data_IF_243434857548
#
_entry.id   IF_243434857548
#
_cell.length_a   1.000
_cell.length_b   1.000
_cell.length_c   1.000
_cell.angle_alpha   90.00
_cell.angle_beta   90.00
_cell.angle_gamma   90.00
#
_symmetry.space_group_name_H-M   'P 1'
#
loop_
_entity.id
_entity.type
_entity.pdbx_description
1 polymer ?
#
# COMPACT_ATOMS: atom_id res chain seq x y z
N UNK A 1 13.13 -14.00 -18.26
CA UNK A 1 13.91 -15.31 -19.05
C UNK A 1 13.15 -15.40 -20.41
N UNK A 2 13.93 -15.67 -21.77
CA UNK A 2 13.60 -15.92 -22.40
C UNK A 2 12.79 -16.54 -22.94
N UNK A 3 12.51 -17.79 -22.35
CA UNK A 3 11.69 -19.25 -22.05
C UNK A 3 10.50 -18.83 -21.55
N UNK A 4 10.03 -18.20 -20.94
CA UNK A 4 9.23 -17.30 -20.83
C UNK A 4 8.14 -16.46 -21.60
N UNK A 5 9.03 -15.97 -22.20
CA UNK A 5 8.21 -14.70 -23.74
C UNK A 5 7.63 -15.95 -24.63
N UNK A 6 8.71 -17.26 -25.14
CA UNK A 6 8.35 -18.06 -25.94
C UNK A 6 7.01 -18.58 -25.58
N UNK A 7 6.77 -19.15 -24.48
CA UNK A 7 5.81 -19.61 -23.99
C UNK A 7 4.33 -18.45 -23.73
N UNK A 8 4.68 -17.18 -23.46
CA UNK A 8 3.51 -16.21 -23.35
C UNK A 8 3.38 -16.18 -25.41
N UNK A 9 4.22 -16.60 -26.87
CA UNK A 9 3.81 -16.22 -27.18
C UNK A 9 3.34 -17.58 -28.29
N UNK A 10 3.42 -18.65 -27.23
CA UNK A 10 2.95 -20.07 -28.06
C UNK A 10 3.97 -20.67 -28.69
N UNK A 11 5.23 -20.39 -28.52
CA UNK A 11 5.74 -20.85 -29.30
C UNK A 11 6.69 -22.15 -28.44
N UNK A 12 6.74 -23.38 -28.85
CA UNK A 12 6.95 -24.90 -28.07
C UNK A 12 8.61 -24.59 -28.54
N UNK A 13 8.83 -24.44 -29.78
CA UNK A 13 10.55 -24.53 -30.27
C UNK A 13 11.79 -23.26 -29.20
N UNK A 14 12.85 -24.02 -28.53
CA UNK A 14 13.54 -23.48 -27.94
C UNK A 14 15.14 -23.89 -28.25
N UNK A 15 15.31 -24.21 -29.70
CA UNK A 15 16.32 -23.99 -30.68
C UNK A 15 15.67 -23.05 -31.47
N UNK A 16 16.81 -21.52 -31.57
CA UNK A 16 16.61 -20.68 -32.35
C UNK A 16 16.87 -20.72 -33.75
N UNK A 17 17.28 -21.87 -33.75
CA UNK A 17 17.76 -22.39 -35.67
C UNK A 17 16.41 -22.96 -35.95
N UNK A 18 15.47 -23.06 -34.88
CA UNK A 18 13.97 -23.26 -35.69
C UNK A 18 13.06 -22.44 -35.73
N UNK A 19 13.27 -21.52 -35.36
CA UNK A 19 12.16 -20.00 -35.20
C UNK A 19 11.80 -19.94 -37.07
N UNK A 20 10.65 -20.11 -37.33
CA UNK A 20 10.45 -19.12 -38.72
C UNK A 20 10.79 -17.20 -38.63
N UNK A 21 11.18 -16.83 -39.75
CA UNK A 21 11.41 -15.83 -39.59
C UNK A 21 10.48 -14.89 -39.01
N UNK A 22 8.76 -15.19 -39.05
CA UNK A 22 7.89 -14.52 -38.28
C UNK A 22 8.11 -14.72 -36.58
N UNK A 23 8.06 -15.74 -36.37
CA UNK A 23 8.52 -16.13 -34.80
C UNK A 23 10.13 -15.62 -34.16
N UNK A 24 10.94 -15.64 -35.19
CA UNK A 24 11.62 -14.65 -34.44
C UNK A 24 11.69 -13.00 -34.10
N UNK A 25 11.19 -12.07 -35.66
CA UNK A 25 10.47 -11.34 -35.34
C UNK A 25 9.91 -11.12 -34.20
N UNK A 26 8.30 -11.70 -33.49
CA UNK A 26 7.80 -11.50 -32.77
C UNK A 26 8.68 -12.18 -31.14
N UNK A 27 9.31 -12.65 -31.19
CA UNK A 27 10.14 -13.40 -30.15
C UNK A 27 11.53 -12.31 -29.95
N UNK A 28 12.14 -11.48 -31.28
CA UNK A 28 12.99 -10.11 -30.73
C UNK A 28 12.71 -8.75 -30.39
N UNK A 29 11.62 -8.75 -31.11
CA UNK A 29 10.68 -7.20 -31.43
C UNK A 29 9.99 -7.39 -30.41
N UNK A 30 10.02 -6.44 -29.45
CA UNK A 30 9.13 -5.92 -28.71
C UNK A 30 7.62 -4.89 -29.21
N UNK A 31 8.40 -4.13 -30.23
CA UNK A 31 7.55 -3.36 -31.13
C UNK A 31 6.69 -2.40 -30.33
N UNK A 32 7.31 -2.04 -29.15
CA UNK A 32 6.50 -1.54 -27.66
C UNK A 32 5.88 0.15 -28.81
N UNK A 33 4.72 0.59 -28.11
CA UNK A 33 4.66 1.66 -28.38
C UNK A 33 4.77 3.25 -27.73
N UNK A 34 5.59 3.60 -27.97
CA UNK A 34 6.21 4.52 -26.96
C UNK A 34 4.90 5.80 -26.47
N UNK A 35 3.75 5.64 -26.98
CA UNK A 35 2.81 6.60 -26.18
C UNK A 35 1.73 5.80 -25.03
N UNK A 36 2.24 4.21 -25.37
CA UNK A 36 1.38 3.25 -24.45
C UNK A 36 2.20 3.27 -23.27
N UNK A 37 3.33 3.78 -23.31
CA UNK A 37 3.81 3.49 -22.16
C UNK A 37 3.78 4.39 -20.74
N UNK A 38 3.25 3.67 -19.71
CA UNK A 38 2.60 3.86 -18.33
C UNK A 38 3.46 4.06 -17.03
N UNK A 39 4.64 3.19 -17.65
CA UNK A 39 5.70 3.40 -16.31
C UNK A 39 6.79 4.44 -16.45
N UNK A 40 6.37 5.50 -15.32
CA UNK A 40 7.20 6.40 -14.82
C UNK A 40 8.22 5.94 -13.87
N UNK A 41 9.28 6.85 -13.72
CA UNK A 41 10.33 7.03 -13.14
C UNK A 41 10.03 7.47 -11.43
N UNK A 42 11.41 7.04 -10.65
CA UNK A 42 10.92 6.98 -9.13
C UNK A 42 12.19 8.04 -8.49
N UNK A 43 11.94 8.54 -7.66
CA UNK A 43 12.78 9.34 -6.67
C UNK A 43 12.41 9.75 -5.57
N UNK A 44 12.93 9.16 -4.18
CA UNK A 44 12.16 9.51 -2.76
C UNK A 44 12.57 10.92 -2.49
N UNK A 45 12.49 11.63 -2.94
CA UNK A 45 12.16 13.32 -2.76
C UNK A 45 10.70 14.30 -2.96
N UNK A 46 10.94 14.90 -2.08
CA UNK A 46 9.46 15.98 -2.47
C UNK A 46 9.96 16.93 -3.80
N UNK A 47 10.02 16.48 -5.09
CA UNK A 47 10.09 17.40 -6.29
C UNK A 47 8.83 17.47 -7.03
N UNK A 48 8.23 18.75 -6.84
CA UNK A 48 7.24 19.22 -7.85
C UNK A 48 7.72 19.46 -9.60
N UNK A 49 8.96 19.52 -9.36
CA UNK A 49 9.63 19.90 -10.96
C UNK A 49 9.67 19.02 -11.84
N UNK A 50 9.90 17.65 -10.96
CA UNK A 50 9.65 15.92 -11.89
C UNK A 50 8.12 15.44 -12.05
N UNK A 51 7.08 15.50 -12.16
CA UNK A 51 5.57 15.31 -12.17
C UNK A 51 5.36 15.30 -13.95
N UNK A 52 6.14 16.16 -14.48
CA UNK A 52 6.26 15.88 -15.85
C UNK A 52 7.29 16.83 -16.66
N UNK A 53 8.09 15.68 -17.70
CA UNK A 53 9.90 15.91 -18.17
C UNK A 53 9.56 15.41 -19.89
N UNK A 54 10.01 16.04 -20.39
CA UNK A 54 11.14 15.31 -21.49
C UNK A 54 12.11 14.47 -21.43
N UNK A 55 12.57 13.79 -22.00
CA UNK A 55 13.47 12.81 -21.91
C UNK A 55 13.84 12.50 -23.33
N UNK A 56 15.16 12.34 -23.88
CA UNK A 56 16.11 11.82 -24.65
C UNK A 56 16.11 12.98 -25.99
N UNK A 57 16.44 14.35 -25.10
CA UNK A 57 16.75 15.83 -25.74
C UNK A 57 18.30 15.45 -26.32
N UNK A 58 19.10 14.13 -25.88
CA UNK A 58 20.43 14.22 -26.26
C UNK A 58 20.38 14.19 -27.65
N UNK A 59 21.85 14.06 -28.36
CA UNK A 59 21.86 14.03 -30.13
C UNK A 59 21.88 12.74 -30.49
N UNK A 60 21.80 11.77 -29.10
CA UNK A 60 22.11 10.24 -29.66
C UNK A 60 20.55 10.04 -29.61
N UNK A 61 19.63 10.29 -28.42
CA UNK A 61 18.00 10.20 -29.13
C UNK A 61 17.45 11.14 -29.77
N UNK A 62 18.22 11.68 -30.67
CA UNK A 62 17.55 12.52 -31.88
C UNK A 62 16.49 11.92 -32.56
N UNK A 63 15.28 12.46 -32.69
CA UNK A 63 13.90 11.88 -32.76
C UNK A 63 13.01 10.76 -32.04
N UNK A 64 13.23 10.33 -30.64
CA UNK A 64 12.91 9.39 -29.97
C UNK A 64 12.63 10.01 -28.63
N UNK A 65 12.49 11.52 -28.53
CA UNK A 65 11.90 11.90 -27.50
C UNK A 65 10.77 11.01 -26.64
N UNK A 66 10.62 11.59 -25.54
CA UNK A 66 9.45 10.93 -24.83
C UNK A 66 8.93 11.57 -23.42
N UNK A 67 7.90 11.98 -23.56
CA UNK A 67 7.38 12.86 -21.99
C UNK A 67 7.17 11.60 -21.12
N UNK A 68 7.28 12.16 -20.07
CA UNK A 68 7.14 11.24 -18.58
C UNK A 68 7.25 12.03 -17.58
N UNK A 69 7.76 11.42 -15.98
CA UNK A 69 7.99 12.09 -14.78
C UNK A 69 8.44 11.10 -13.90
N UNK A 70 8.48 11.90 -12.75
CA UNK A 70 8.34 10.80 -12.05
C UNK A 70 8.08 11.17 -10.81
N UNK A 71 7.57 9.84 -9.66
CA UNK A 71 7.14 9.56 -8.63
C UNK A 71 7.84 9.48 -7.39
N UNK A 72 7.04 9.67 -6.55
CA UNK A 72 7.62 9.65 -5.19
C UNK A 72 8.07 7.94 -5.10
N UNK A 73 9.08 7.23 -4.29
CA UNK A 73 9.37 5.78 -4.60
C UNK A 73 8.08 5.19 -4.18
N UNK A 74 7.75 5.73 -3.00
CA UNK A 74 6.30 4.37 -2.45
C UNK A 74 5.13 4.45 -2.93
N UNK A 75 5.32 5.20 -4.16
CA UNK A 75 4.19 4.92 -4.90
C UNK A 75 4.39 3.82 -6.17
N UNK A 76 5.50 3.38 -6.66
CA UNK A 76 5.87 2.36 -7.30
C UNK A 76 5.37 0.78 -7.10
N UNK A 77 4.94 0.45 -8.30
CA UNK A 77 4.45 -1.07 -8.36
C UNK A 77 5.13 -2.31 -7.75
N UNK A 78 6.65 -1.62 -8.08
CA UNK A 78 7.54 -2.53 -6.81
C UNK A 78 7.33 -2.32 -5.95
N UNK A 79 7.12 -1.30 -5.16
CA UNK A 79 6.85 -1.11 -3.28
C UNK A 79 5.77 -2.12 -2.76
N UNK A 80 4.70 -2.07 -3.72
CA UNK A 80 3.36 -2.75 -3.32
C UNK A 80 3.55 -4.10 -3.92
N UNK A 81 4.29 -4.93 -4.56
CA UNK A 81 5.13 -6.25 -4.77
C UNK A 81 5.74 -6.64 -3.91
N UNK A 82 6.65 -5.82 -3.06
CA UNK A 82 7.75 -6.26 -2.15
C UNK A 82 6.98 -6.11 -0.83
N UNK A 83 5.63 -5.51 -0.60
CA UNK A 83 4.55 -5.48 0.29
C UNK A 83 3.70 -7.08 0.52
N UNK A 84 3.12 -7.03 -0.44
CA UNK A 84 2.49 -8.34 -0.71
C UNK A 84 2.84 -9.48 -1.22
N UNK A 85 4.54 -9.95 -1.27
CA UNK A 85 5.38 -10.76 -1.72
C UNK A 85 4.94 -11.82 -0.43
N UNK A 86 5.23 -13.13 -0.25
CA UNK A 86 4.90 -14.11 0.66
C UNK A 86 6.31 -14.92 0.12
N UNK A 87 7.46 -14.64 -0.94
CA UNK A 87 8.23 -15.47 -0.58
C UNK A 87 9.53 -15.04 -1.95
N UNK A 88 10.61 -15.06 -1.82
CA UNK A 88 11.29 -14.50 -3.53
C UNK A 88 11.12 -14.84 -4.42
N UNK A 89 10.60 -16.16 -4.39
CA UNK A 89 10.25 -16.67 -5.64
C UNK A 89 8.65 -15.84 -6.29
N UNK A 90 7.67 -15.72 -5.16
CA UNK A 90 6.72 -15.43 -5.66
C UNK A 90 7.21 -13.85 -5.65
N UNK A 91 7.93 -13.37 -4.98
CA UNK A 91 8.42 -11.53 -5.58
C UNK A 91 8.63 -11.38 -7.07
N UNK A 92 9.84 -12.75 -7.50
CA UNK A 92 10.17 -12.61 -8.60
C UNK A 92 8.92 -12.47 -9.73
N UNK A 93 8.10 -13.70 -10.02
CA UNK A 93 6.90 -13.64 -10.78
C UNK A 93 6.09 -12.48 -10.57
N UNK A 94 5.54 -12.11 -9.57
CA UNK A 94 5.18 -10.29 -9.96
C UNK A 94 5.90 -9.05 -9.89
N UNK A 95 7.02 -9.71 -10.06
CA UNK A 95 8.02 -8.23 -11.01
C UNK A 95 7.99 -8.55 -12.33
N UNK A 96 7.88 -9.99 -12.99
CA UNK A 96 7.81 -10.25 -13.81
C UNK A 96 6.57 -9.95 -14.72
N UNK A 97 5.40 -9.81 -14.14
CA UNK A 97 4.29 -9.68 -14.57
C UNK A 97 3.87 -8.42 -14.85
N UNK A 98 4.65 -7.31 -13.81
CA UNK A 98 4.49 -5.51 -14.29
C UNK A 98 4.50 -5.67 -15.52
N UNK A 99 3.08 -4.53 -15.97
CA UNK A 99 2.64 -4.36 -17.60
C UNK A 99 3.81 -2.77 -17.55
N UNK A 100 4.65 -2.69 -18.45
CA UNK A 100 5.06 -1.18 -18.97
C UNK A 100 4.08 -0.82 -19.64
N UNK A 101 3.38 -0.79 -20.78
CA UNK A 101 3.20 -0.34 -21.77
C UNK A 101 2.15 -1.96 -22.71
N UNK A 102 2.33 -1.04 -24.23
CA UNK A 102 1.91 -2.47 -25.18
C UNK A 102 2.54 -2.13 -26.23
N UNK A 103 2.70 -3.08 -26.66
CA UNK A 103 3.27 -3.32 -28.81
C UNK A 103 2.07 -2.33 -29.36
N UNK A 104 2.12 -2.04 -30.94
CA UNK A 104 1.83 -1.23 -32.01
C UNK A 104 -0.02 -1.99 -31.99
N UNK A 105 0.62 -3.30 -31.63
CA UNK A 105 -0.72 -4.52 -31.71
C UNK A 105 -1.50 -4.48 -30.65
N UNK A 106 -1.40 -3.39 -29.36
CA UNK A 106 -2.37 -3.43 -28.19
C UNK A 106 -2.23 -4.57 -27.53
N UNK A 107 -1.03 -5.78 -27.52
CA UNK A 107 -0.82 -6.78 -26.38
C UNK A 107 0.24 -5.93 -25.51
N UNK A 108 -0.23 -6.18 -24.04
CA UNK A 108 0.65 -6.31 -22.83
C UNK A 108 2.10 -6.35 -22.81
N UNK A 109 3.12 -5.21 -22.75
CA UNK A 109 4.85 -5.95 -22.30
C UNK A 109 4.70 -5.74 -21.17
N UNK A 110 5.33 -6.62 -20.52
CA UNK A 110 5.63 -7.12 -18.97
C UNK A 110 7.32 -6.69 -18.80
N UNK A 111 7.67 -6.63 -17.64
CA UNK A 111 8.69 -6.67 -17.32
C UNK A 111 9.86 -8.05 -17.90
N UNK A 112 8.90 -9.10 -17.30
CA UNK A 112 9.38 -10.36 -17.87
C UNK A 112 9.82 -10.30 -19.96
N UNK A 113 9.21 -9.59 -20.35
CA UNK A 113 9.46 -9.22 -22.25
C UNK A 113 10.51 -8.71 -22.28
N UNK A 114 10.99 -7.98 -21.36
CA UNK A 114 12.30 -7.27 -21.45
C UNK A 114 13.38 -7.70 -20.56
N UNK A 115 13.08 -8.68 -20.28
CA UNK A 115 14.15 -10.07 -19.74
C UNK A 115 14.68 -9.24 -18.54
N UNK A 116 14.02 -8.26 -17.79
CA UNK A 116 14.56 -7.57 -16.52
C UNK A 116 14.18 -8.41 -15.13
N UNK A 117 12.89 -8.79 -15.26
CA UNK A 117 12.40 -8.96 -14.16
C UNK A 117 13.87 -10.36 -12.84
N UNK A 118 14.58 -11.05 -13.65
CA UNK A 118 15.40 -11.23 -12.59
C UNK A 118 16.60 -10.49 -12.04
N UNK A 119 16.72 -9.53 -12.75
CA UNK A 119 17.90 -8.41 -12.43
C UNK A 119 16.81 -7.46 -11.47
N UNK A 120 15.65 -7.23 -11.45
CA UNK A 120 14.95 -6.48 -10.67
C UNK A 120 14.77 -7.32 -9.31
N UNK A 121 14.87 -8.53 -9.32
CA UNK A 121 14.61 -9.53 -8.28
C UNK A 121 16.16 -9.66 -7.31
N UNK A 122 17.14 -9.68 -7.96
CA UNK A 122 18.29 -9.52 -7.46
C UNK A 122 18.96 -8.30 -6.97
N UNK A 123 18.19 -6.85 -7.26
CA UNK A 123 18.25 -5.86 -6.07
C UNK A 123 17.13 -5.57 -5.23
N UNK A 124 16.16 -6.23 -5.11
CA UNK A 124 15.24 -6.57 -4.32
C UNK A 124 15.50 -7.34 -2.90
N UNK A 125 16.83 -8.53 -3.35
CA UNK A 125 17.13 -9.74 -2.70
C UNK A 125 17.35 -8.98 -1.05
N UNK A 126 18.13 -8.37 -0.54
CA UNK A 126 18.11 -7.66 0.51
C UNK A 126 17.32 -7.04 1.43
N UNK A 127 16.41 -6.11 0.17
CA UNK A 127 15.31 -5.25 0.79
C UNK A 127 13.89 -6.05 0.77
N UNK A 128 13.66 -7.32 0.69
CA UNK A 128 12.87 -8.01 0.76
C UNK A 128 12.63 -9.05 2.32
N UNK A 129 13.99 -8.53 3.05
CA UNK A 129 14.37 -9.03 4.36
C UNK A 129 13.55 -7.91 5.39
N UNK A 130 12.57 -8.23 6.35
CA UNK A 130 12.25 -7.46 7.22
C UNK A 130 13.05 -6.85 8.69
N UNK A 131 13.03 -5.40 8.48
CA UNK A 131 14.04 -4.87 9.96
C UNK A 131 13.74 -5.00 11.04
N UNK A 132 14.58 -5.83 11.27
CA UNK A 132 14.18 -5.77 13.43
C UNK A 132 14.63 -4.30 14.04
N UNK A 133 13.56 -3.81 14.85
CA UNK A 133 13.80 -2.48 15.66
C UNK A 133 13.54 -3.09 16.78
N UNK A 134 13.29 -1.77 18.07
CA UNK A 134 12.49 -2.02 19.17
C UNK A 134 11.65 -0.63 19.48
N UNK A 135 10.68 -1.03 20.29
CA UNK A 135 10.29 0.14 21.07
C UNK A 135 11.32 0.48 22.23
N UNK A 136 10.86 2.14 22.56
CA UNK A 136 11.19 2.63 23.56
C UNK A 136 11.56 1.36 25.21
N UNK A 137 10.84 0.82 25.31
CA UNK A 137 10.47 -0.51 26.03
C UNK A 137 10.87 -1.50 26.35
N UNK A 138 11.81 -1.64 24.57
CA UNK A 138 12.65 -3.02 24.15
C UNK A 138 11.84 -3.59 23.78
N UNK A 139 10.23 -3.95 23.39
CA UNK A 139 9.28 -4.62 22.54
C UNK A 139 9.98 -4.39 21.14
N UNK A 140 9.81 -5.99 20.67
CA UNK A 140 10.86 -6.08 18.98
C UNK A 140 9.32 -5.47 18.31
N UNK A 141 9.92 -4.54 17.33
CA UNK A 141 8.83 -4.08 15.86
C UNK A 141 9.78 -4.22 14.92
N UNK A 142 8.89 -4.66 13.95
CA UNK A 142 9.23 -5.15 12.60
C UNK A 142 8.84 -3.72 11.77
N UNK A 143 10.11 -3.29 11.01
CA UNK A 143 9.16 -2.11 10.22
C UNK A 143 10.28 -2.24 8.15
N UNK A 144 9.05 -2.74 7.61
CA UNK A 144 9.56 -3.28 6.31
C UNK A 144 7.94 -3.00 5.49
N UNK A 145 8.64 -2.39 4.44
CA UNK A 145 7.76 -1.58 3.52
C UNK A 145 7.14 -0.48 3.32
N UNK A 146 6.41 0.19 2.74
CA UNK A 146 5.55 1.38 2.95
C UNK A 146 4.87 1.69 1.43
N UNK A 147 4.34 1.04 1.32
CA UNK A 147 3.10 1.39 0.03
C UNK A 147 1.81 2.36 0.00
N UNK A 148 1.83 3.25 -0.65
CA UNK A 148 0.69 3.97 -0.28
C UNK A 148 -0.66 3.54 -0.30
N UNK A 149 -1.22 4.19 0.82
CA UNK A 149 -2.95 3.82 0.92
C UNK A 149 -4.03 4.05 0.17
N UNK A 150 -4.00 5.06 -1.09
CA UNK A 150 -4.42 5.71 -2.17
C UNK A 150 -4.57 5.01 -3.22
N UNK A 151 -3.46 4.49 -4.08
CA UNK A 151 -2.72 4.02 -5.15
C UNK A 151 -2.79 2.47 -5.12
N UNK A 152 -2.24 1.99 -3.42
CA UNK A 152 -2.28 0.62 -3.07
C UNK A 152 -2.68 0.34 -1.87
N UNK A 153 -2.30 -0.77 -1.34
CA UNK A 153 -3.14 -1.36 -0.26
C UNK A 153 -2.77 -0.96 0.96
N UNK A 154 -1.56 -0.05 1.43
CA UNK A 154 -1.21 0.84 2.55
C UNK A 154 -0.83 0.11 3.98
N UNK A 155 -0.09 -0.97 3.69
CA UNK A 155 0.43 -1.28 4.80
C UNK A 155 1.91 -1.64 4.77
N UNK A 156 2.44 -2.36 5.81
CA UNK A 156 3.52 -3.20 6.14
C UNK A 156 3.32 -4.43 4.92
N UNK A 157 4.69 -5.15 5.34
CA UNK A 157 4.89 -6.55 4.34
C UNK A 157 3.62 -7.77 4.56
N UNK A 158 3.62 -8.61 4.76
CA UNK A 158 3.21 -9.66 4.92
C UNK A 158 4.26 -10.68 4.97
N UNK A 159 5.70 -10.43 4.66
CA UNK A 159 6.63 -11.27 5.24
C UNK A 159 6.64 -11.22 6.30
N UNK A 160 6.61 -9.87 7.16
CA UNK A 160 7.22 -9.25 8.11
C UNK A 160 5.79 -9.99 9.26
N UNK A 161 4.24 -9.80 8.77
CA UNK A 161 3.49 -10.14 9.62
C UNK A 161 3.58 -11.82 10.00
N UNK A 162 3.97 -12.61 8.92
CA UNK A 162 4.35 -14.07 8.52
C UNK A 162 5.34 -14.62 9.98
N UNK A 163 6.37 -13.77 9.80
CA UNK A 163 7.57 -13.63 10.87
C UNK A 163 7.11 -13.58 11.84
N UNK A 164 6.78 -12.23 12.13
CA UNK A 164 6.08 -11.58 13.59
C UNK A 164 5.45 -13.01 14.61
N UNK A 165 4.16 -13.48 13.64
CA UNK A 165 3.05 -14.66 14.00
C UNK A 165 4.37 -15.90 14.61
N UNK A 166 4.94 -16.41 13.59
CA UNK A 166 5.70 -17.46 14.22
C UNK A 166 6.71 -17.17 15.24
N UNK A 167 7.27 -15.78 15.26
CA UNK A 167 7.80 -15.73 16.34
C UNK A 167 7.57 -15.43 17.70
N UNK A 168 6.09 -15.39 17.61
CA UNK A 168 5.65 -14.38 19.18
C UNK A 168 4.93 -15.82 19.58
N UNK A 169 4.33 -16.94 19.00
CA UNK A 169 4.56 -18.16 18.83
C UNK A 169 2.97 -18.39 19.66
N UNK A 170 2.34 -19.05 20.24
CA UNK A 170 0.47 -19.37 20.28
C UNK A 170 -0.08 -18.22 21.49
N UNK A 171 0.77 -17.92 22.36
CA UNK A 171 -0.02 -17.21 23.54
C UNK A 171 0.72 -15.73 23.47
N UNK A 172 1.40 -15.26 22.10
CA UNK A 172 2.20 -13.57 21.62
C UNK A 172 1.38 -12.91 20.52
N UNK A 173 1.18 -11.86 20.59
CA UNK A 173 0.28 -10.91 19.89
C UNK A 173 0.94 -10.40 18.86
N UNK A 174 1.31 -10.06 17.53
CA UNK A 174 1.57 -9.36 16.65
C UNK A 174 0.52 -7.95 16.23
N UNK A 175 0.85 -6.70 16.46
CA UNK A 175 0.03 -5.54 16.31
C UNK A 175 0.76 -4.90 14.96
N UNK A 176 -0.60 -4.75 13.83
CA UNK A 176 -0.04 -4.45 12.71
C UNK A 176 -1.14 -3.19 12.38
N UNK A 177 -0.60 -2.39 11.17
CA UNK A 177 -1.67 -1.10 11.36
C UNK A 177 -1.86 -0.73 9.67
N UNK A 178 -2.98 -0.18 9.11
CA UNK A 178 -2.88 0.37 7.66
C UNK A 178 -3.31 2.01 7.96
N UNK A 179 -2.56 2.45 6.90
CA UNK A 179 -3.11 3.63 6.73
C UNK A 179 -4.39 4.25 6.13
N UNK A 180 -4.87 5.59 6.51
CA UNK A 180 -5.45 6.40 6.35
C UNK A 180 -7.04 5.50 6.88
N UNK A 181 -8.16 6.15 7.01
CA UNK A 181 -9.22 5.53 8.08
C UNK A 181 -9.76 3.99 7.55
N UNK A 182 -10.81 3.78 7.80
CA UNK A 182 -10.99 2.37 7.77
C UNK A 182 -12.03 1.79 6.98
N UNK A 183 -12.39 3.15 6.12
CA UNK A 183 -12.56 3.21 4.73
C UNK A 183 -11.71 3.09 3.58
N UNK A 184 -10.62 3.06 3.92
CA UNK A 184 -9.76 2.77 2.87
C UNK A 184 -8.77 1.64 3.26
N UNK A 185 -7.77 2.31 4.43
CA UNK A 185 -6.97 1.25 5.06
C UNK A 185 -7.60 -0.10 5.47
N UNK A 186 -8.33 -0.23 6.23
CA UNK A 186 -8.57 -1.68 6.94
C UNK A 186 -9.62 -2.36 6.10
N UNK A 187 -10.78 -1.74 4.91
CA UNK A 187 -10.63 -2.48 3.31
C UNK A 187 -10.25 -3.25 2.76
N UNK A 188 -9.11 -2.28 2.30
CA UNK A 188 -7.83 -2.76 1.82
C UNK A 188 -6.76 -3.99 2.42
N UNK A 189 -6.98 -4.21 3.92
CA UNK A 189 -5.84 -4.50 4.42
C UNK A 189 -6.85 -6.17 4.50
N UNK A 190 -7.99 -6.40 4.81
CA UNK A 190 -8.96 -7.05 4.31
C UNK A 190 -8.82 -8.10 3.08
N UNK A 191 -9.70 -6.77 2.36
CA UNK A 191 -9.84 -7.50 0.93
C UNK A 191 -8.60 -7.63 -0.32
N UNK A 192 -7.65 -6.94 0.19
CA UNK A 192 -6.22 -7.60 -0.53
C UNK A 192 -5.43 -8.59 0.02
N UNK A 193 -4.68 -7.61 1.57
CA UNK A 193 -3.50 -8.08 2.63
C UNK A 193 -3.73 -9.46 2.82
N UNK A 194 -4.89 -9.72 3.33
CA UNK A 194 -5.33 -11.05 4.55
C UNK A 194 -5.53 -12.25 3.33
N UNK A 195 -6.61 -11.46 1.78
CA UNK A 195 -6.95 -12.69 0.63
C UNK A 195 -5.26 -13.32 0.26
N UNK A 196 -4.30 -11.81 -0.05
CA UNK A 196 -2.94 -12.40 -0.11
C UNK A 196 -2.10 -13.86 0.42
N UNK A 197 -2.35 -13.22 1.80
CA UNK A 197 -1.39 -14.02 2.68
C UNK A 197 -1.90 -14.73 3.55
N UNK A 198 -3.46 -14.97 3.48
CA UNK A 198 -3.66 -16.33 4.44
C UNK A 198 -4.25 -15.82 5.20
N UNK A 199 -3.55 -14.51 6.00
CA UNK A 199 -4.16 -14.40 7.33
C UNK A 199 -5.46 -13.81 7.52
N UNK A 200 -6.00 -13.94 9.12
CA UNK A 200 -6.95 -13.64 9.74
C UNK A 200 -6.90 -12.60 10.58
N UNK A 201 -7.41 -11.28 10.83
CA UNK A 201 -6.91 -10.54 12.05
C UNK A 201 -8.01 -10.95 13.52
N UNK A 202 -7.68 -11.04 14.39
CA UNK A 202 -8.61 -11.69 15.48
C UNK A 202 -9.33 -10.42 16.27
N UNK A 203 -8.58 -9.09 15.92
CA UNK A 203 -9.30 -7.63 16.06
C UNK A 203 -9.04 -6.79 15.62
N UNK A 204 -9.99 -5.93 15.44
CA UNK A 204 -9.86 -4.41 15.44
C UNK A 204 -9.99 -3.52 16.61
N UNK A 205 -8.69 -2.88 16.48
CA UNK A 205 -8.44 -1.76 17.26
C UNK A 205 -8.81 -0.47 16.44
N UNK A 206 -9.89 0.34 16.60
CA UNK A 206 -10.43 1.54 16.24
C UNK A 206 -9.61 2.72 17.04
N UNK A 207 -8.70 3.33 16.93
CA UNK A 207 -7.69 4.65 17.14
C UNK A 207 -9.41 6.03 17.18
N UNK A 208 -9.42 6.82 18.11
CA UNK A 208 -10.67 7.92 17.91
C UNK A 208 -10.27 8.97 18.76
N UNK A 209 -10.04 10.52 18.42
CA UNK A 209 -10.36 10.82 19.47
C UNK A 209 -11.03 12.20 19.54
N UNK A 210 -11.15 13.07 20.78
CA UNK A 210 -12.00 13.69 21.06
C UNK A 210 -12.16 14.66 20.03
N UNK A 211 -11.02 14.97 20.04
CA UNK A 211 -10.89 15.95 19.06
C UNK A 211 -11.07 16.18 17.42
N UNK A 212 -10.87 14.89 16.89
CA UNK A 212 -11.04 14.49 15.16
C UNK A 212 -12.53 14.27 15.61
N UNK A 213 -13.62 14.16 16.19
CA UNK A 213 -14.82 13.65 16.50
C UNK A 213 -15.34 15.15 16.43
N UNK A 214 -15.03 15.69 17.28
CA UNK A 214 -15.59 17.30 17.38
C UNK A 214 -15.32 17.91 15.28
N UNK A 215 -14.07 17.67 14.84
CA UNK A 215 -13.92 18.01 13.68
C UNK A 215 -14.73 17.43 12.38
N UNK A 216 -15.09 16.16 12.70
CA UNK A 216 -16.56 15.70 11.78
C UNK A 216 -17.88 16.18 12.36
N UNK A 217 -18.12 16.30 13.55
CA UNK A 217 -19.03 17.14 13.58
C UNK A 217 -19.06 18.24 13.10
N UNK A 218 -18.24 18.97 12.34
CA UNK A 218 -18.81 20.81 11.78
C UNK A 218 -17.70 21.64 12.22
N UNK A 219 -16.76 21.20 13.08
CA UNK A 219 -15.92 22.20 13.72
C UNK A 219 -14.86 23.40 12.51
N UNK A 220 -14.23 24.46 13.26
CA UNK A 220 -13.68 25.41 12.12
C UNK A 220 -12.83 24.20 10.96
N UNK A 221 -11.95 25.14 10.47
CA UNK A 221 -11.31 24.82 9.59
C UNK A 221 -10.03 24.40 10.60
N UNK A 222 -9.29 23.09 10.14
CA UNK A 222 -8.04 23.17 10.98
C UNK A 222 -6.72 23.16 10.18
N UNK A 223 -5.80 24.41 9.83
CA UNK A 223 -5.00 24.37 9.47
C UNK A 223 -3.38 24.55 10.07
N UNK A 224 -2.72 23.65 9.05
CA UNK A 224 -1.66 22.99 9.59
C UNK A 224 -0.53 24.97 9.76
N UNK A 225 0.33 24.31 11.10
CA UNK A 225 0.91 25.39 11.47
C UNK A 225 0.50 26.63 12.21
N UNK A 226 -1.30 26.60 12.58
CA UNK A 226 -1.76 27.31 13.20
C UNK A 226 -2.56 26.92 14.31
N UNK A 227 -2.48 27.61 15.55
CA UNK A 227 -3.75 27.11 16.58
C UNK A 227 -4.71 26.53 16.69
N UNK A 228 -5.39 25.55 17.16
CA UNK A 228 -6.58 24.89 16.98
C UNK A 228 -8.00 26.08 17.87
N UNK A 229 -8.91 26.02 17.38
CA UNK A 229 -9.70 27.05 17.71
C UNK A 229 -10.51 26.16 19.02
N UNK A 230 -10.86 27.01 19.87
CA UNK A 230 -11.24 26.66 21.56
C UNK A 230 -12.07 25.81 21.18
N UNK A 231 -13.07 25.65 20.25
CA UNK A 231 -14.20 23.87 19.75
C UNK A 231 -13.44 22.87 19.80
N UNK A 232 -11.72 22.64 19.71
CA UNK A 232 -11.15 21.55 19.75
C UNK A 232 -10.46 21.45 21.20
N UNK A 233 -10.32 22.74 22.24
CA UNK A 233 -9.46 22.67 23.01
C UNK A 233 -10.86 22.72 24.26
N UNK A 234 -11.73 23.07 24.10
CA UNK A 234 -12.58 23.17 25.20
C UNK A 234 -13.75 22.47 25.24
N UNK A 235 -14.28 21.82 26.18
CA UNK A 235 -15.29 21.27 26.35
C UNK A 235 -16.49 21.53 25.47
N UNK A 236 -17.16 20.42 24.46
CA UNK A 236 -17.92 20.48 23.49
C UNK A 236 -19.01 19.58 23.19
N UNK A 237 -19.60 18.81 24.05
CA UNK A 237 -20.66 17.68 24.29
C UNK A 237 -21.25 17.58 22.66
N UNK A 238 -22.17 19.01 22.66
CA UNK A 238 -23.17 18.88 20.86
C UNK A 238 -21.97 18.87 19.57
N UNK A 239 -21.15 19.58 19.81
CA UNK A 239 -20.25 19.32 18.21
C UNK A 239 -19.53 18.08 18.37
N UNK A 240 -18.97 16.86 19.61
CA UNK A 240 -18.38 15.97 19.92
C UNK A 240 -19.93 14.62 18.93
N UNK A 241 -21.17 14.84 19.58
CA UNK A 241 -22.10 14.28 19.35
C UNK A 241 -22.06 14.11 17.88
N UNK A 242 -22.48 15.62 17.70
CA UNK A 242 -22.51 15.66 15.67
C UNK A 242 -21.50 14.82 15.12
N UNK A 243 -19.93 14.43 15.51
CA UNK A 243 -18.96 13.82 14.94
C UNK A 243 -19.33 12.27 15.21
N UNK A 244 -19.70 11.72 16.00
CA UNK A 244 -20.06 10.40 16.45
C UNK A 244 -19.97 9.26 15.26
N UNK A 245 -21.31 9.88 14.12
CA UNK A 245 -21.10 9.01 13.15
C UNK A 245 -20.43 8.60 12.23
N UNK A 246 -19.14 9.31 12.38
CA UNK A 246 -17.81 8.74 11.65
C UNK A 246 -17.45 7.61 12.38
N UNK A 247 -17.25 7.75 13.30
CA UNK A 247 -16.40 6.33 13.90
C UNK A 247 -17.77 5.17 14.35
N UNK A 248 -19.01 5.49 14.44
CA UNK A 248 -19.99 4.97 14.31
C UNK A 248 -19.85 4.26 12.68
N UNK A 249 -19.68 4.41 11.95
CA UNK A 249 -20.21 4.25 10.71
C UNK A 249 -18.57 3.10 10.25
N UNK A 250 -17.58 3.45 10.80
CA UNK A 250 -16.39 2.97 10.74
C UNK A 250 -16.01 1.30 11.89
N UNK A 251 -17.07 1.26 12.97
CA UNK A 251 -17.40 0.36 13.97
C UNK A 251 -18.33 -0.61 13.10
N UNK A 252 -19.05 -0.03 12.27
CA UNK A 252 -20.36 -0.88 11.67
C UNK A 252 -19.82 -1.78 10.46
N UNK A 253 -19.12 -1.03 9.52
CA UNK A 253 -18.15 -1.58 8.16
C UNK A 253 -16.66 -2.97 8.92
N UNK A 254 -16.25 -2.59 10.32
CA UNK A 254 -14.87 -3.66 10.63
C UNK A 254 -16.02 -4.48 11.23
N UNK A 255 -16.46 -4.28 12.10
CA UNK A 255 -18.08 -5.75 12.33
C UNK A 255 -18.59 -6.35 10.63
N UNK A 256 -18.53 -5.98 10.01
CA UNK A 256 -18.86 -7.01 8.82
C UNK A 256 -18.18 -7.74 8.09
N UNK A 257 -16.79 -7.97 8.55
CA UNK A 257 -15.65 -8.87 8.18
C UNK A 257 -15.59 -10.09 9.20
N UNK A 258 -16.64 -9.73 10.06
CA UNK A 258 -17.38 -10.69 11.17
C UNK A 258 -16.14 -11.22 12.48
N UNK A 259 -15.24 -9.60 13.13
CA UNK A 259 -14.06 -9.26 13.84
C UNK A 259 -14.69 -8.47 14.77
N UNK A 260 -14.51 -8.82 16.06
CA UNK A 260 -14.47 -8.14 17.46
C UNK A 260 -13.54 -6.63 17.03
N UNK A 261 -14.30 -5.58 17.63
CA UNK A 261 -14.02 -4.01 17.13
C UNK A 261 -13.49 -3.44 18.82
N UNK A 262 -12.48 -3.18 19.58
CA UNK A 262 -12.53 -2.14 20.36
C UNK A 262 -12.08 -1.00 19.93
N UNK A 263 -12.30 0.43 20.63
CA UNK A 263 -12.35 1.32 20.49
C UNK A 263 -11.12 2.11 21.70
N UNK A 264 -10.39 2.23 20.76
CA UNK A 264 -9.15 3.06 21.31
C UNK A 264 -9.26 4.54 21.40
N UNK A 265 -9.46 5.16 22.28
CA UNK A 265 -9.74 6.67 22.58
C UNK A 265 -8.87 7.26 23.28
N UNK A 266 -7.28 7.96 22.16
CA UNK A 266 -6.52 8.35 22.59
C UNK A 266 -7.05 9.97 23.11
N UNK A 267 -6.20 9.72 24.56
CA UNK A 267 -6.82 10.58 25.83
C UNK A 267 -5.95 11.92 25.38
N UNK A 268 -6.37 13.33 25.22
CA UNK A 268 -5.28 14.66 25.97
C UNK A 268 -5.84 15.23 26.76
N UNK A 269 -4.61 16.31 27.26
CA UNK A 269 -5.00 16.65 28.56
C UNK A 269 -6.41 18.09 28.61
N UNK A 270 -6.88 17.82 27.68
CA UNK A 270 -8.08 18.71 27.63
C UNK A 270 -9.46 17.93 27.79
N UNK A 271 -9.31 16.78 27.18
CA UNK A 271 -10.93 15.62 27.05
C UNK A 271 -11.43 15.56 28.42
N UNK A 272 -12.13 16.34 28.48
CA UNK A 272 -12.63 15.91 29.91
C UNK A 272 -13.66 14.53 29.90
N UNK A 273 -14.07 13.98 31.21
CA UNK A 273 -14.61 12.71 31.43
C UNK A 273 -16.14 12.39 30.91
N UNK A 274 -16.78 13.56 30.89
CA UNK A 274 -17.73 13.90 30.19
C UNK A 274 -17.82 13.07 28.53
N UNK A 275 -16.96 14.13 28.27
CA UNK A 275 -16.30 13.54 26.57
C UNK A 275 -15.93 12.01 26.17
N UNK A 276 -15.46 11.62 26.85
CA UNK A 276 -14.39 10.07 27.16
C UNK A 276 -15.71 9.08 27.34
N UNK A 277 -16.31 9.79 28.26
CA UNK A 277 -17.62 9.10 28.28
C UNK A 277 -19.05 9.02 27.40
N UNK A 278 -18.94 10.01 26.70
CA UNK A 278 -19.89 10.29 25.40
C UNK A 278 -19.31 9.50 24.14
N UNK A 279 -18.73 9.18 24.34
CA UNK A 279 -16.96 8.59 22.99
C UNK A 279 -17.55 6.83 23.37
N UNK A 280 -17.07 6.67 24.80
CA UNK A 280 -17.84 5.14 25.03
C UNK A 280 -18.90 4.42 24.75
N UNK A 281 -19.90 4.66 25.48
CA UNK A 281 -21.08 4.68 25.02
C UNK A 281 -21.74 4.92 23.52
N UNK A 282 -21.42 6.16 22.83
CA UNK A 282 -21.94 5.43 21.20
C UNK A 282 -21.01 4.45 20.76
N UNK A 283 -19.77 4.09 20.93
CA UNK A 283 -18.94 3.02 20.45
C UNK A 283 -19.81 1.59 20.75
N UNK A 284 -19.91 1.76 22.25
CA UNK A 284 -20.74 0.14 22.57
C UNK A 284 -22.43 0.49 22.07
N UNK A 285 -22.71 1.41 22.21
CA UNK A 285 -23.85 1.35 21.26
C UNK A 285 -23.78 1.12 19.08
N UNK A 286 -22.50 1.12 18.74
CA UNK A 286 -22.24 0.50 17.79
C UNK A 286 -21.99 -0.14 17.20
N UNK A 287 -21.62 -1.69 18.53
CA UNK A 287 -21.81 -3.02 18.47
C UNK A 287 -19.79 -3.15 18.58
N UNK A 288 -19.12 -2.07 19.32
CA UNK A 288 -17.91 -2.26 19.95
C UNK A 288 -18.17 -3.20 20.89
N UNK A 289 -16.94 -3.71 21.78
CA UNK A 289 -16.83 -4.62 22.52
C UNK A 289 -16.25 -3.57 23.87
N UNK A 290 -16.89 -3.58 25.05
CA UNK A 290 -16.24 -3.28 26.42
C UNK A 290 -15.13 -4.70 26.53
N UNK A 291 -14.00 -3.76 26.72
CA UNK A 291 -12.59 -4.01 26.92
C UNK A 291 -12.23 -3.36 28.77
#
# INVERSE_FOLDING_TARGET
>A
SMLRRLQKLGIDKSDPSQLTPPERSRFARLDIDPASVTWRRVMDTNDRYLREIETGLGPEEKGRTHRTGFDITVTSEIMAILALTTSLADMRERLGAMVIGTNHQGEAITSEDLGVAGALTVLMKDAIKPNLMQTLEGTPALVHAGPFANIAHGQSSILADRIALKLVGPDGYVITESGFGADIGMEKFFDIKCRYSGLIPSVVVMVATVRALKMHGGGPRVVAGKPLASEYTDENLTLLQAGLPNMERHIKNALKYGVNVVVAVNSFARDTPAEVELVRKAALAAGAMDA
#
